data_IF_449770253728
#
_entry.id   IF_449770253728
#
_cell.length_a   1.000
_cell.length_b   1.000
_cell.length_c   1.000
_cell.angle_alpha   90.00
_cell.angle_beta   90.00
_cell.angle_gamma   90.00
#
_symmetry.space_group_name_H-M   'P 1'
#
loop_
_entity.id
_entity.type
_entity.pdbx_description
1 polymer ?
#
# COMPACT_ATOMS: atom_id res chain seq x y z
N UNK A 1 9.43 -130.91 -20.02
CA UNK A 1 9.99 -130.27 -18.76
C UNK A 1 8.89 -129.41 -17.95
N UNK A 2 8.93 -129.47 -16.52
CA UNK A 2 9.36 -129.67 -15.30
C UNK A 2 10.69 -129.60 -14.89
N UNK A 3 10.42 -128.40 -14.43
CA UNK A 3 11.07 -127.36 -13.07
C UNK A 3 10.74 -126.06 -12.77
N UNK A 4 10.22 -125.70 -11.79
CA UNK A 4 10.39 -126.44 -10.49
C UNK A 4 9.28 -125.18 -9.40
N UNK A 5 8.51 -125.98 -8.92
CA UNK A 5 7.77 -125.50 -8.05
C UNK A 5 8.32 -126.40 -6.49
N UNK A 6 9.21 -124.99 -6.88
CA UNK A 6 9.93 -124.83 -4.87
C UNK A 6 9.09 -124.60 -4.05
N UNK A 7 8.03 -125.00 -3.76
CA UNK A 7 7.72 -124.81 -2.06
C UNK A 7 7.98 -123.99 -1.53
N UNK A 8 7.41 -122.76 -1.96
CA UNK A 8 7.31 -121.41 -0.54
C UNK A 8 6.81 -121.90 0.46
N UNK A 9 7.71 -122.73 1.38
CA UNK A 9 7.58 -123.28 3.04
C UNK A 9 7.47 -122.20 3.33
N UNK A 10 6.38 -121.34 3.54
CA UNK A 10 5.57 -120.38 4.66
C UNK A 10 5.83 -120.81 5.64
N UNK A 11 6.88 -119.79 6.51
CA UNK A 11 7.82 -120.46 7.75
C UNK A 11 6.24 -120.25 8.93
N UNK A 12 4.81 -120.66 8.40
CA UNK A 12 3.89 -120.40 9.42
C UNK A 12 2.46 -121.11 9.04
N UNK A 13 2.89 -122.13 7.83
CA UNK A 13 1.67 -123.19 7.97
C UNK A 13 1.97 -124.22 9.21
N UNK A 14 1.03 -123.37 9.94
CA UNK A 14 0.93 -124.17 11.39
C UNK A 14 0.32 -125.65 11.61
N UNK A 15 0.24 -126.16 10.24
CA UNK A 15 -0.26 -128.04 10.15
C UNK A 15 0.90 -128.38 9.10
N UNK A 16 1.64 -128.63 9.68
CA UNK A 16 2.89 -129.56 9.12
C UNK A 16 2.66 -131.32 9.62
N UNK A 17 2.74 -131.98 8.83
CA UNK A 17 2.70 -133.57 9.03
C UNK A 17 3.07 -134.05 10.45
N UNK A 18 4.28 -133.07 11.01
CA UNK A 18 4.67 -133.27 12.28
C UNK A 18 3.76 -132.57 13.52
N UNK A 19 3.25 -131.82 13.10
CA UNK A 19 1.91 -131.23 14.26
C UNK A 19 0.63 -132.35 14.54
N UNK A 20 0.40 -132.95 13.17
CA UNK A 20 -0.70 -133.84 13.46
C UNK A 20 -0.21 -135.02 13.54
N UNK A 21 0.86 -135.13 13.43
CA UNK A 21 1.62 -136.77 14.83
C UNK A 21 1.81 -136.21 16.15
N UNK A 22 1.82 -135.03 16.48
CA UNK A 22 1.97 -134.48 17.68
C UNK A 22 0.86 -134.93 18.57
N UNK A 23 -0.31 -134.47 18.09
CA UNK A 23 -1.69 -134.58 18.39
C UNK A 23 -2.13 -135.91 18.32
N UNK A 24 -1.65 -136.82 17.47
CA UNK A 24 -2.19 -138.19 18.15
C UNK A 24 -1.20 -138.82 18.87
N UNK A 25 -0.13 -138.74 19.63
CA UNK A 25 0.63 -139.24 20.84
C UNK A 25 0.01 -139.72 21.52
N UNK A 26 -1.30 -139.14 22.22
CA UNK A 26 -1.86 -139.27 23.10
C UNK A 26 -2.98 -140.59 23.24
N UNK A 27 -2.60 -140.96 22.08
CA UNK A 27 -4.29 -141.96 21.82
C UNK A 27 -3.70 -143.03 21.37
N UNK A 28 -2.39 -143.66 21.18
CA UNK A 28 -2.01 -145.39 20.96
C UNK A 28 -1.67 -145.60 22.53
N UNK A 29 -2.35 -146.76 22.71
CA UNK A 29 -1.13 -147.59 23.69
C UNK A 29 -0.08 -148.08 23.19
N UNK A 30 0.39 -148.60 24.52
CA UNK A 30 2.27 -150.02 24.68
C UNK A 30 2.02 -150.66 24.09
N UNK A 31 0.26 -151.29 24.17
CA UNK A 31 0.00 -153.14 23.49
C UNK A 31 0.14 -152.78 22.30
N UNK A 32 -0.41 -151.63 21.83
CA UNK A 32 -0.70 -151.34 20.10
C UNK A 32 0.64 -151.42 19.18
N UNK A 33 1.32 -150.47 19.65
CA UNK A 33 2.93 -150.55 19.50
C UNK A 33 3.44 -152.03 19.18
N UNK A 34 2.79 -153.23 19.98
CA UNK A 34 3.68 -154.35 19.55
C UNK A 34 2.69 -155.02 18.52
N UNK A 35 1.99 -154.96 18.30
CA UNK A 35 0.27 -155.20 17.64
C UNK A 35 1.30 -154.82 15.65
N UNK A 36 1.72 -153.35 15.74
CA UNK A 36 2.00 -152.64 14.51
C UNK A 36 3.72 -153.15 14.38
N UNK A 37 4.56 -153.27 15.37
CA UNK A 37 5.44 -154.04 15.12
C UNK A 37 5.57 -155.24 14.14
N UNK A 38 4.69 -156.51 14.63
CA UNK A 38 4.28 -157.13 14.85
C UNK A 38 3.84 -157.81 12.70
N UNK A 39 3.26 -156.70 12.92
CA UNK A 39 2.30 -156.20 11.20
C UNK A 39 3.60 -156.35 10.16
N UNK A 40 4.61 -154.86 10.20
CA UNK A 40 5.22 -154.50 9.82
C UNK A 40 6.20 -155.40 9.62
N UNK A 41 6.39 -156.48 10.24
CA UNK A 41 7.79 -157.52 10.01
C UNK A 41 8.97 -157.26 10.82
N UNK A 42 8.96 -155.98 11.64
CA UNK A 42 10.53 -155.61 12.52
C UNK A 42 11.15 -156.85 13.35
N UNK A 43 12.67 -157.30 12.80
CA UNK A 43 13.38 -158.05 13.40
C UNK A 43 13.08 -157.99 14.99
N UNK A 44 12.81 -159.61 15.29
CA UNK A 44 12.40 -159.76 16.59
C UNK A 44 14.00 -158.50 18.15
N UNK A 45 14.76 -158.35 17.17
CA UNK A 45 15.88 -157.74 18.20
C UNK A 45 15.69 -156.20 18.19
N UNK A 46 15.14 -155.51 17.30
CA UNK A 46 14.56 -153.95 17.17
C UNK A 46 13.30 -153.96 17.57
N UNK A 47 12.54 -154.69 17.70
CA UNK A 47 10.99 -154.90 17.95
C UNK A 47 11.04 -154.61 19.77
N UNK A 48 12.17 -155.12 20.57
CA UNK A 48 12.01 -155.79 21.77
C UNK A 48 12.41 -154.38 22.49
N UNK A 49 14.13 -153.49 21.46
CA UNK A 49 14.31 -152.14 22.01
C UNK A 49 12.97 -150.84 22.01
N UNK A 50 12.33 -151.15 20.44
CA UNK A 50 11.34 -150.07 20.63
C UNK A 50 10.58 -150.08 21.79
N UNK A 51 9.57 -151.28 22.19
CA UNK A 51 8.92 -151.53 23.25
C UNK A 51 9.39 -151.04 24.63
N UNK A 52 10.38 -151.68 24.46
CA UNK A 52 10.96 -150.97 26.00
C UNK A 52 11.07 -149.80 26.17
N UNK A 53 11.20 -149.01 25.46
CA UNK A 53 11.53 -147.46 25.70
C UNK A 53 10.63 -146.82 26.39
N UNK A 54 10.75 -146.06 26.98
CA UNK A 54 9.72 -145.20 27.65
C UNK A 54 8.48 -144.45 27.35
N UNK A 55 9.41 -144.01 25.74
CA UNK A 55 8.02 -143.52 24.29
C UNK A 55 8.24 -144.20 23.42
N UNK A 56 7.23 -146.00 23.26
CA UNK A 56 7.59 -147.13 22.24
C UNK A 56 6.84 -146.15 20.72
N UNK A 57 5.56 -145.20 20.77
CA UNK A 57 4.91 -144.46 19.85
C UNK A 57 6.31 -143.71 19.29
N UNK A 58 7.05 -142.97 20.11
CA UNK A 58 8.04 -141.89 19.42
C UNK A 58 9.68 -143.10 18.50
N UNK A 59 9.54 -143.98 19.58
CA UNK A 59 10.88 -144.74 19.13
C UNK A 59 10.52 -145.21 17.65
N UNK A 60 9.36 -146.16 17.69
CA UNK A 60 8.15 -146.60 16.48
C UNK A 60 8.37 -145.36 15.20
N UNK A 61 7.87 -144.33 15.40
CA UNK A 61 7.78 -143.51 14.45
C UNK A 61 8.97 -142.90 13.95
N UNK A 62 10.04 -142.98 14.60
CA UNK A 62 11.72 -142.77 14.62
C UNK A 62 11.73 -143.69 13.60
N UNK A 63 12.15 -144.80 14.23
CA UNK A 63 12.60 -145.89 13.60
C UNK A 63 11.97 -146.11 11.85
N UNK A 64 10.61 -145.61 11.92
CA UNK A 64 9.71 -146.09 10.67
C UNK A 64 10.17 -144.31 9.93
N UNK A 65 11.10 -143.25 9.86
CA UNK A 65 11.50 -142.56 9.37
C UNK A 65 12.93 -142.82 9.45
N UNK A 66 13.75 -143.33 10.01
CA UNK A 66 14.82 -144.22 9.51
C UNK A 66 15.03 -144.95 8.40
N UNK A 67 13.53 -146.06 8.35
CA UNK A 67 13.62 -146.75 7.68
C UNK A 67 13.56 -146.39 6.40
N UNK A 68 13.15 -145.04 5.80
CA UNK A 68 12.47 -144.28 4.92
C UNK A 68 11.29 -145.29 4.45
N UNK A 69 10.20 -145.54 4.86
CA UNK A 69 8.95 -146.56 4.62
C UNK A 69 7.79 -146.15 4.77
N UNK A 70 7.47 -144.39 4.80
CA UNK A 70 6.57 -143.91 5.23
C UNK A 70 5.65 -142.60 4.32
N UNK A 71 5.46 -143.31 3.29
CA UNK A 71 4.47 -142.71 1.70
C UNK A 71 2.86 -142.35 2.50
N UNK A 72 2.41 -141.49 1.53
CA UNK A 72 1.17 -140.94 2.20
C UNK A 72 -0.11 -142.11 2.16
N UNK A 73 0.12 -143.25 1.40
CA UNK A 73 -1.10 -144.43 1.33
C UNK A 73 -0.88 -145.35 2.79
N UNK A 74 0.19 -145.34 3.27
CA UNK A 74 0.67 -145.76 4.46
C UNK A 74 -0.57 -145.27 6.17
N UNK A 75 -0.58 -144.00 5.83
CA UNK A 75 -1.48 -143.42 6.45
C UNK A 75 -2.93 -144.23 7.11
N UNK A 76 -3.41 -144.98 5.71
CA UNK A 76 -4.71 -146.06 5.68
C UNK A 76 -4.51 -147.17 6.36
N UNK A 77 -3.23 -147.55 6.46
CA UNK A 77 -2.59 -148.38 7.46
C UNK A 77 -2.31 -148.16 8.50
N UNK A 78 -2.17 -147.24 9.06
CA UNK A 78 -1.77 -146.76 10.83
C UNK A 78 -3.45 -146.87 10.94
N UNK A 79 -4.54 -146.90 10.08
CA UNK A 79 -5.55 -146.62 10.15
C UNK A 79 -6.13 -147.77 10.67
N UNK A 80 -6.11 -148.97 10.27
CA UNK A 80 -6.04 -150.34 10.52
C UNK A 80 -5.71 -150.50 11.59
N UNK A 81 -4.94 -150.53 12.00
CA UNK A 81 -4.21 -150.83 13.39
C UNK A 81 -4.55 -150.50 15.02
N UNK A 82 -5.33 -149.55 14.41
CA UNK A 82 -5.56 -148.87 15.77
C UNK A 82 -7.02 -149.14 16.02
N UNK A 83 -7.65 -149.45 17.30
CA UNK A 83 -8.56 -149.44 18.07
C UNK A 83 -9.67 -148.69 17.30
N UNK A 84 -10.87 -149.39 17.53
CA UNK A 84 -12.01 -148.45 17.20
C UNK A 84 -12.28 -147.34 18.06
N UNK A 85 -12.20 -146.51 18.90
CA UNK A 85 -11.80 -145.71 19.65
C UNK A 85 -10.76 -144.99 19.59
N UNK A 86 -9.49 -145.01 18.94
CA UNK A 86 -8.33 -144.49 18.35
C UNK A 86 -8.63 -144.03 16.65
N UNK A 87 -9.58 -144.56 15.98
CA UNK A 87 -9.60 -144.27 14.74
C UNK A 87 -10.98 -143.54 14.52
N UNK A 88 -11.90 -143.38 15.35
CA UNK A 88 -13.20 -142.10 15.69
C UNK A 88 -12.10 -140.92 15.92
N UNK A 89 -11.52 -140.66 16.90
CA UNK A 89 -10.99 -139.44 17.10
C UNK A 89 -9.37 -138.88 15.90
N UNK A 90 -8.79 -139.86 15.47
CA UNK A 90 -8.23 -139.54 14.47
C UNK A 90 -8.68 -139.26 12.66
N UNK A 91 -9.79 -139.55 12.66
CA UNK A 91 -10.49 -139.06 11.40
C UNK A 91 -11.43 -138.01 11.48
N UNK A 92 -11.99 -137.38 13.09
CA UNK A 92 -12.87 -136.14 13.14
C UNK A 92 -11.40 -135.11 13.19
N UNK A 93 -9.87 -135.17 13.80
CA UNK A 93 -8.84 -134.31 13.08
C UNK A 93 -8.88 -134.04 11.67
N UNK A 94 -8.59 -134.97 10.95
CA UNK A 94 -8.20 -135.23 9.23
C UNK A 94 -9.56 -134.50 8.98
N UNK A 95 -10.88 -134.92 8.90
CA UNK A 95 -11.64 -133.95 8.38
C UNK A 95 -11.63 -132.30 9.06
N UNK A 96 -11.04 -132.24 10.28
CA UNK A 96 -11.37 -130.73 10.54
C UNK A 96 -9.86 -129.80 9.33
N UNK A 97 -9.49 -130.67 9.84
CA UNK A 97 -8.03 -130.77 9.10
C UNK A 97 -8.01 -130.11 7.41
N UNK A 98 -8.85 -130.80 6.66
CA UNK A 98 -9.45 -130.69 5.16
C UNK A 98 -10.47 -129.46 5.14
N UNK A 99 -11.40 -129.32 6.01
CA UNK A 99 -12.30 -128.61 6.13
C UNK A 99 -11.42 -127.00 6.02
N UNK A 100 -10.23 -127.14 7.11
CA UNK A 100 -9.94 -125.56 7.20
C UNK A 100 -9.01 -125.14 6.14
N UNK A 101 -8.58 -126.49 5.25
CA UNK A 101 -7.74 -125.77 3.71
C UNK A 101 -8.78 -125.61 2.67
N UNK A 102 -10.07 -125.72 2.93
CA UNK A 102 -11.10 -125.24 1.70
C UNK A 102 -11.02 -123.70 2.53
N UNK A 103 -11.62 -123.17 3.27
CA UNK A 103 -12.23 -122.07 3.99
C UNK A 103 -10.68 -120.97 3.75
N UNK A 104 -9.60 -121.56 3.94
CA UNK A 104 -8.21 -120.58 3.55
C UNK A 104 -8.47 -120.29 2.14
N UNK A 105 -8.78 -120.71 1.05
CA UNK A 105 -8.55 -121.21 -0.39
C UNK A 105 -9.49 -119.63 -0.59
N UNK A 106 -10.53 -119.91 0.26
CA UNK A 106 -12.16 -118.60 -0.10
C UNK A 106 -11.45 -117.31 -0.14
N UNK A 107 -10.84 -117.02 1.53
CA UNK A 107 -10.74 -116.15 1.65
C UNK A 107 -9.59 -115.25 1.68
N UNK A 108 -8.45 -115.81 0.30
CA UNK A 108 -7.72 -115.31 -0.32
C UNK A 108 -7.96 -114.72 -1.31
N UNK A 109 -9.72 -114.96 -2.30
CA UNK A 109 -9.91 -114.38 -3.35
C UNK A 109 -10.67 -113.64 -3.16
N UNK A 110 -12.07 -113.55 -2.21
CA UNK A 110 -13.35 -112.84 -1.91
C UNK A 110 -12.74 -111.88 -1.07
N UNK A 111 -11.77 -111.67 0.51
CA UNK A 111 -11.64 -110.76 0.42
C UNK A 111 -12.56 -110.49 1.93
N UNK A 112 -13.76 -111.46 2.03
CA UNK A 112 -14.79 -111.56 2.94
C UNK A 112 -14.42 -113.12 3.49
N UNK A 113 -14.79 -113.25 4.68
CA UNK A 113 -15.70 -114.66 5.09
C UNK A 113 -16.62 -114.65 5.18
N UNK A 114 -17.74 -115.59 4.15
CA UNK A 114 -19.10 -115.79 4.92
C UNK A 114 -19.37 -116.36 6.05
N UNK A 115 -19.96 -115.75 6.66
CA UNK A 115 -20.67 -115.96 7.73
C UNK A 115 -21.21 -117.57 8.14
N UNK A 116 -21.44 -117.95 6.81
CA UNK A 116 -21.91 -119.58 6.94
C UNK A 116 -20.73 -120.67 6.96
N UNK A 117 -19.35 -120.03 5.84
CA UNK A 117 -18.76 -120.65 6.43
C UNK A 117 -17.56 -120.96 7.99
N UNK A 118 -17.86 -119.69 8.74
CA UNK A 118 -17.28 -119.43 10.07
C UNK A 118 -18.07 -120.63 10.99
N UNK A 119 -19.93 -120.24 10.65
CA UNK A 119 -20.64 -120.99 11.18
C UNK A 119 -20.82 -122.86 11.58
N UNK A 120 -19.99 -123.14 9.86
CA UNK A 120 -19.99 -124.53 9.33
C UNK A 120 -18.48 -124.69 10.53
N UNK A 121 -17.71 -124.57 10.48
CA UNK A 121 -16.20 -124.30 10.99
C UNK A 121 -16.63 -123.92 12.75
N UNK A 122 -17.42 -123.34 13.13
CA UNK A 122 -17.97 -123.05 14.52
C UNK A 122 -18.09 -124.46 15.03
N UNK A 123 -19.13 -125.52 14.11
CA UNK A 123 -20.39 -126.78 14.53
C UNK A 123 -18.97 -127.58 14.95
N UNK A 124 -17.94 -127.30 14.08
CA UNK A 124 -16.48 -128.98 13.83
C UNK A 124 -15.80 -128.48 15.27
N UNK A 125 -15.21 -127.93 15.79
CA UNK A 125 -14.42 -127.63 16.53
C UNK A 125 -15.02 -127.92 18.12
N UNK A 126 -14.17 -128.51 19.31
CA UNK A 126 -14.58 -128.02 20.09
C UNK A 126 -14.51 -126.87 21.27
N UNK A 127 -14.58 -126.43 22.22
CA UNK A 127 -15.05 -125.23 22.99
C UNK A 127 -13.74 -124.62 22.72
N UNK A 128 -12.32 -125.11 23.01
CA UNK A 128 -11.36 -124.83 22.95
C UNK A 128 -10.24 -124.33 21.46
N UNK A 129 -10.92 -124.62 20.51
CA UNK A 129 -10.63 -124.55 19.05
C UNK A 129 -11.82 -123.30 18.51
N UNK A 130 -12.77 -122.70 18.75
CA UNK A 130 -13.51 -121.84 18.62
C UNK A 130 -12.71 -120.46 19.27
N UNK A 131 -12.36 -120.12 20.73
CA UNK A 131 -11.83 -119.60 21.30
C UNK A 131 -10.35 -118.88 20.32
N UNK A 132 -9.63 -119.75 20.12
CA UNK A 132 -8.50 -119.52 18.89
C UNK A 132 -8.98 -118.79 17.42
N UNK A 133 -10.01 -119.73 17.15
CA UNK A 133 -10.54 -118.95 15.76
C UNK A 133 -11.19 -117.65 15.74
N UNK A 134 -11.93 -117.31 17.17
CA UNK A 134 -12.60 -115.64 17.40
C UNK A 134 -11.06 -115.20 17.68
N UNK A 135 -9.76 -115.61 18.54
CA UNK A 135 -8.81 -114.54 18.19
C UNK A 135 -8.32 -114.12 17.19
N UNK A 136 -8.21 -115.09 16.00
CA UNK A 136 -7.43 -114.76 14.93
C UNK A 136 -8.60 -113.94 13.86
N UNK A 137 -9.99 -114.01 13.81
CA UNK A 137 -11.04 -113.13 13.33
C UNK A 137 -10.23 -111.83 13.91
N UNK A 138 -10.47 -111.58 15.22
CA UNK A 138 -10.15 -110.45 15.94
C UNK A 138 -9.06 -109.61 15.90
N UNK A 139 -8.00 -110.17 15.35
CA UNK A 139 -6.84 -109.80 15.39
C UNK A 139 -6.59 -109.42 13.45
N UNK A 140 -7.41 -110.15 12.76
CA UNK A 140 -7.50 -109.42 11.12
C UNK A 140 -8.47 -108.52 11.05
N UNK A 141 -9.01 -108.64 11.77
CA UNK A 141 -10.26 -107.66 11.80
C UNK A 141 -10.00 -106.17 12.29
N UNK A 142 -9.32 -105.98 13.09
CA UNK A 142 -7.87 -105.23 14.21
C UNK A 142 -7.05 -104.47 13.10
N UNK A 143 -6.89 -105.77 12.21
CA UNK A 143 -5.41 -105.42 11.15
C UNK A 143 -6.23 -104.36 10.17
N UNK A 144 -7.22 -104.97 9.70
CA UNK A 144 -8.15 -104.32 8.68
C UNK A 144 -8.38 -103.06 8.91
N UNK A 145 -8.76 -102.54 9.96
CA UNK A 145 -9.42 -101.69 10.88
C UNK A 145 -8.63 -100.48 10.80
N UNK A 146 -7.14 -101.29 11.60
CA UNK A 146 -6.09 -100.03 11.16
C UNK A 146 -5.12 -99.55 10.25
N UNK A 147 -5.62 -100.65 8.77
CA UNK A 147 -5.25 -100.15 7.79
C UNK A 147 -6.28 -98.91 7.43
N UNK A 148 -7.53 -99.11 7.41
CA UNK A 148 -8.54 -98.52 7.17
C UNK A 148 -7.98 -97.16 7.81
N UNK A 149 -8.01 -96.93 8.85
CA UNK A 149 -7.79 -96.37 10.10
C UNK A 149 -6.37 -95.26 9.99
N UNK A 150 -5.56 -95.63 9.35
CA UNK A 150 -3.98 -95.13 8.65
C UNK A 150 -4.14 -94.53 6.85
N UNK A 151 -4.94 -94.79 6.81
CA UNK A 151 -5.65 -94.15 4.97
C UNK A 151 -6.07 -93.09 5.31
N UNK A 152 -6.87 -92.69 6.21
CA UNK A 152 -8.02 -91.76 6.56
C UNK A 152 -6.95 -91.02 7.47
N UNK A 153 -6.22 -91.38 8.29
CA UNK A 153 -5.68 -90.26 9.19
C UNK A 153 -4.14 -89.29 7.91
N UNK A 154 -4.07 -90.51 7.04
CA UNK A 154 -2.86 -90.04 5.80
C UNK A 154 -3.53 -88.62 4.87
N UNK A 155 -4.93 -89.64 4.49
CA UNK A 155 -5.75 -87.96 3.73
C UNK A 155 -5.78 -86.81 4.22
N UNK A 156 -5.99 -87.24 5.89
CA UNK A 156 -6.82 -85.79 7.07
C UNK A 156 -5.57 -85.12 6.97
N UNK A 157 -4.38 -85.93 7.10
CA UNK A 157 -2.65 -84.88 7.42
C UNK A 157 -2.86 -84.55 5.82
N UNK A 158 -2.99 -84.99 5.17
CA UNK A 158 -2.64 -84.33 3.58
C UNK A 158 -3.48 -83.09 3.68
N UNK A 159 -4.65 -83.16 3.58
CA UNK A 159 -5.60 -82.21 3.64
C UNK A 159 -4.92 -80.75 4.97
N UNK A 160 -5.23 -80.81 6.27
CA UNK A 160 -4.34 -80.37 6.48
C UNK A 160 -2.93 -79.30 6.66
N UNK A 161 -2.08 -80.56 5.64
CA UNK A 161 -0.94 -79.81 5.38
C UNK A 161 -1.15 -78.63 4.17
N UNK A 162 -2.55 -79.22 2.83
CA UNK A 162 -2.74 -78.07 1.90
C UNK A 162 -3.26 -76.58 2.71
N UNK A 163 -3.85 -77.21 3.57
CA UNK A 163 -4.77 -75.41 4.38
C UNK A 163 -3.90 -74.78 4.55
N UNK A 164 -3.17 -75.71 5.44
CA UNK A 164 -1.80 -74.81 6.23
C UNK A 164 -1.23 -74.08 4.96
N UNK A 165 -0.74 -74.72 4.01
CA UNK A 165 -0.32 -73.86 3.10
C UNK A 165 -0.41 -72.87 2.67
N UNK A 166 -1.87 -72.73 2.18
CA UNK A 166 -3.07 -71.61 1.01
C UNK A 166 -3.40 -70.97 2.81
N UNK A 167 -3.28 -71.31 3.74
CA UNK A 167 -3.33 -70.31 5.29
C UNK A 167 -1.57 -69.27 4.96
N UNK A 168 -0.42 -69.95 4.92
CA UNK A 168 0.48 -69.41 4.75
C UNK A 168 0.95 -68.37 3.71
N UNK A 169 0.39 -68.32 2.53
CA UNK A 169 0.57 -67.87 1.36
C UNK A 169 -0.52 -66.68 2.07
N UNK A 170 -1.71 -66.27 2.19
CA UNK A 170 -2.48 -65.53 2.23
C UNK A 170 -2.28 -64.86 3.79
N UNK A 171 -1.06 -65.53 5.01
CA UNK A 171 -0.53 -65.04 4.89
C UNK A 171 0.60 -63.60 4.99
N UNK A 172 1.24 -64.24 4.38
CA UNK A 172 2.21 -63.34 3.32
C UNK A 172 1.91 -62.52 2.40
N UNK A 173 0.86 -62.65 1.63
CA UNK A 173 0.27 -61.92 1.09
C UNK A 173 -0.52 -60.72 1.30
N UNK A 174 -1.18 -61.11 2.93
CA UNK A 174 -1.63 -59.87 3.95
C UNK A 174 -0.75 -58.82 4.74
N UNK A 175 0.53 -59.46 4.80
CA UNK A 175 1.77 -59.07 5.62
C UNK A 175 2.45 -58.17 4.12
N UNK A 176 2.29 -58.32 2.77
CA UNK A 176 3.06 -57.56 2.01
C UNK A 176 1.91 -56.40 2.03
N UNK A 177 0.71 -56.61 1.64
CA UNK A 177 -0.20 -55.51 1.79
C UNK A 177 0.01 -54.01 2.87
N UNK A 178 -0.14 -54.94 4.12
CA UNK A 178 0.19 -54.27 5.55
C UNK A 178 1.43 -53.43 5.36
N UNK A 179 2.59 -53.93 4.61
CA UNK A 179 4.01 -52.94 4.47
C UNK A 179 3.50 -51.99 3.52
N UNK A 180 3.07 -52.22 2.33
CA UNK A 180 2.26 -51.39 1.11
C UNK A 180 1.39 -50.14 1.33
N UNK A 181 0.16 -50.15 2.50
CA UNK A 181 -0.09 -49.13 3.56
C UNK A 181 0.86 -48.74 4.27
N UNK A 182 1.81 -49.62 4.76
CA UNK A 182 2.70 -48.72 5.96
C UNK A 182 3.31 -47.50 5.29
N UNK A 183 3.92 -47.81 3.90
CA UNK A 183 4.68 -46.97 2.99
C UNK A 183 3.73 -45.80 2.84
N UNK A 184 1.99 -45.88 1.89
CA UNK A 184 1.29 -44.90 1.59
C UNK A 184 1.22 -43.86 3.04
N UNK A 185 0.94 -44.36 3.92
CA UNK A 185 0.31 -43.81 5.13
C UNK A 185 1.51 -43.42 5.32
N UNK A 186 2.71 -43.36 5.57
CA UNK A 186 4.26 -42.37 5.88
C UNK A 186 4.07 -41.23 4.64
N UNK A 187 4.31 -41.62 3.72
CA UNK A 187 3.54 -40.61 2.35
C UNK A 187 2.88 -39.42 2.62
N UNK A 188 1.58 -40.06 3.10
CA UNK A 188 0.74 -39.11 3.07
C UNK A 188 0.97 -38.55 4.46
N UNK A 189 1.38 -38.59 5.40
CA UNK A 189 2.11 -38.12 6.83
C UNK A 189 3.08 -36.66 5.89
N UNK A 190 3.76 -37.15 5.82
CA UNK A 190 4.70 -36.48 5.24
C UNK A 190 4.00 -35.21 4.45
N UNK A 191 3.48 -35.35 3.27
CA UNK A 191 2.40 -34.61 2.26
C UNK A 191 1.93 -33.81 3.28
N UNK A 192 1.12 -34.35 4.37
CA UNK A 192 0.24 -33.76 5.24
C UNK A 192 1.09 -32.22 6.17
N UNK A 193 2.01 -32.56 6.38
CA UNK A 193 3.06 -31.46 7.56
C UNK A 193 3.41 -30.90 6.41
N UNK A 194 3.60 -31.20 5.16
CA UNK A 194 4.33 -30.00 3.97
C UNK A 194 3.21 -28.78 3.88
N UNK A 195 1.62 -29.58 3.52
CA UNK A 195 1.01 -28.52 3.62
C UNK A 195 0.66 -27.63 4.42
N UNK A 196 0.83 -28.41 5.79
CA UNK A 196 0.38 -27.39 7.16
C UNK A 196 1.64 -26.65 7.00
N UNK A 197 2.65 -26.50 7.04
CA UNK A 197 3.76 -25.60 6.62
C UNK A 197 3.34 -24.40 5.97
N UNK A 198 3.40 -24.76 4.68
CA UNK A 198 2.79 -23.97 4.09
C UNK A 198 1.37 -23.11 4.36
N UNK A 199 0.58 -23.47 4.83
CA UNK A 199 -0.76 -22.98 5.07
C UNK A 199 -0.55 -22.07 6.47
N UNK A 200 0.90 -22.41 7.37
CA UNK A 200 1.23 -21.58 8.17
C UNK A 200 1.92 -20.27 7.45
N UNK A 201 3.01 -20.34 6.35
CA UNK A 201 3.55 -19.38 5.83
C UNK A 201 2.60 -17.91 5.17
N UNK A 202 1.79 -19.38 4.53
CA UNK A 202 0.17 -18.79 3.80
C UNK A 202 -0.39 -17.15 4.99
N UNK A 203 -0.52 -17.94 5.98
CA UNK A 203 -1.18 -17.49 6.79
C UNK A 203 -0.63 -15.99 7.32
N UNK A 204 0.45 -16.24 7.81
CA UNK A 204 1.80 -15.29 8.09
C UNK A 204 1.77 -14.12 7.40
N UNK A 205 2.11 -14.62 5.75
CA UNK A 205 1.70 -13.82 4.68
C UNK A 205 0.59 -12.80 4.64
N UNK A 206 -0.43 -13.54 5.01
CA UNK A 206 -1.68 -12.52 4.87
C UNK A 206 -1.92 -11.57 5.87
N UNK A 207 -1.22 -12.32 7.11
CA UNK A 207 -1.40 -11.19 7.99
C UNK A 207 -0.27 -9.91 8.04
N UNK A 208 0.78 -10.38 7.65
CA UNK A 208 1.53 -9.05 7.30
C UNK A 208 0.96 -8.07 5.72
N UNK A 209 0.40 -8.64 5.09
CA UNK A 209 -0.29 -7.41 3.84
C UNK A 209 -1.55 -7.30 4.41
N UNK A 210 -2.77 -7.61 5.73
CA UNK A 210 -3.29 -6.74 6.66
C UNK A 210 -2.71 -5.70 7.06
N UNK A 211 -2.01 -6.15 7.82
CA UNK A 211 -0.82 -4.93 8.20
C UNK A 211 -0.51 -3.97 7.29
N UNK A 212 -0.05 -3.82 6.70
CA UNK A 212 0.62 -3.06 5.67
C UNK A 212 -0.74 -2.52 5.05
N UNK A 213 -1.64 -2.81 4.59
CA UNK A 213 -3.32 -2.90 4.01
C UNK A 213 -3.53 -1.39 5.32
N UNK A 214 -3.56 -1.47 6.21
CA UNK A 214 -4.18 -0.95 7.79
C UNK A 214 -2.89 0.56 7.74
N UNK A 215 -1.87 -0.05 7.36
CA UNK A 215 -0.62 1.52 7.60
C UNK A 215 -1.05 2.56 6.11
N UNK A 216 -1.12 1.72 5.15
CA UNK A 216 -1.44 2.32 3.98
C UNK A 216 -2.94 3.19 4.01
N UNK A 217 -4.33 2.19 4.45
CA UNK A 217 -4.93 3.05 4.54
C UNK A 217 -4.98 4.30 5.73
N UNK A 218 -4.23 4.20 6.59
CA UNK A 218 -4.05 5.66 7.52
C UNK A 218 -3.49 6.46 7.18
N UNK A 219 -1.93 6.26 6.05
CA UNK A 219 -1.40 7.37 5.68
C UNK A 219 -2.47 7.71 5.05
N UNK A 220 -3.51 7.39 3.78
CA UNK A 220 -4.34 7.84 3.04
C UNK A 220 -4.75 8.96 3.82
N UNK A 221 -5.00 8.49 5.11
CA UNK A 221 -6.62 9.67 5.93
C UNK A 221 -5.70 10.78 6.09
N UNK A 222 -4.34 10.50 6.69
CA UNK A 222 -3.57 11.62 7.20
C UNK A 222 -3.17 12.57 5.48
N UNK A 223 -2.80 11.81 4.02
CA UNK A 223 -2.87 12.68 3.48
C UNK A 223 -3.82 13.04 2.63
N UNK A 224 -5.53 12.55 3.05
CA UNK A 224 -6.20 13.64 3.11
C UNK A 224 -6.51 14.66 3.44
N UNK A 225 -6.25 14.52 4.90
CA UNK A 225 -6.31 15.77 5.87
C UNK A 225 -5.58 16.90 5.59
N UNK A 226 -4.07 16.24 5.20
CA UNK A 226 -3.62 17.27 4.93
C UNK A 226 -4.04 18.07 3.31
N UNK A 227 -4.00 17.43 2.58
CA UNK A 227 -5.01 18.26 1.47
C UNK A 227 -6.25 19.10 2.05
N UNK A 228 -7.23 18.80 2.25
CA UNK A 228 -8.04 19.46 3.18
C UNK A 228 -7.71 20.77 3.73
N UNK A 229 -6.42 20.28 4.62
CA UNK A 229 -6.03 21.51 5.31
C UNK A 229 -5.21 22.73 4.34
N UNK A 230 -4.40 21.94 3.22
CA UNK A 230 -3.76 22.93 2.27
C UNK A 230 -4.78 23.35 1.57
N UNK A 231 -5.95 23.45 1.17
CA UNK A 231 -7.43 23.61 -0.05
C UNK A 231 -8.18 24.95 0.92
N UNK A 232 -8.14 24.93 2.36
CA UNK A 232 -8.32 25.62 2.95
C UNK A 232 -7.49 26.89 3.05
N UNK A 233 -6.00 26.48 3.24
CA UNK A 233 -5.23 27.76 3.53
C UNK A 233 -5.13 28.62 2.22
N UNK A 234 -4.99 27.78 1.17
CA UNK A 234 -5.28 27.96 -0.61
C UNK A 234 -6.28 29.21 -0.96
N UNK A 235 -7.29 28.56 0.08
CA UNK A 235 -8.65 29.74 -0.24
C UNK A 235 -8.85 30.76 0.63
N UNK A 236 -8.27 30.75 2.03
CA UNK A 236 -7.61 32.12 2.30
C UNK A 236 -6.60 33.31 1.93
N UNK A 237 -5.67 32.65 1.62
CA UNK A 237 -4.26 33.25 0.78
C UNK A 237 -5.66 33.79 -0.54
N UNK A 238 -6.46 33.34 -1.29
CA UNK A 238 -7.03 34.04 -2.54
C UNK A 238 -7.83 35.32 -2.33
N UNK A 239 -8.44 35.11 -1.13
CA UNK A 239 -9.74 36.33 -0.52
C UNK A 239 -8.84 37.38 0.18
N UNK A 240 -7.21 37.06 0.92
CA UNK A 240 -6.37 37.75 0.62
C UNK A 240 -5.88 38.33 -0.22
N UNK A 241 -6.04 37.98 -1.33
CA UNK A 241 -4.93 38.64 -2.73
C UNK A 241 -6.51 39.63 -3.01
N UNK A 242 -7.46 39.15 -2.86
CA UNK A 242 -8.83 39.93 -3.07
C UNK A 242 -8.85 41.30 -2.79
N UNK A 243 -8.58 41.29 -1.33
CA UNK A 243 -8.91 42.08 -0.34
C UNK A 243 -7.55 43.44 -0.86
N UNK A 244 -6.41 42.87 -0.74
CA UNK A 244 -5.29 43.87 -1.40
C UNK A 244 -5.37 44.71 -2.57
N UNK A 245 -6.04 43.51 -3.50
CA UNK A 245 -6.12 44.20 -5.21
C UNK A 245 -6.85 45.15 -5.74
N UNK A 246 -8.47 44.75 -3.98
CA UNK A 246 -9.53 46.50 -4.09
C UNK A 246 -8.54 47.55 -3.45
N UNK A 247 -8.17 47.30 -2.07
CA UNK A 247 -6.90 48.36 -1.54
C UNK A 247 -5.97 48.98 -2.76
N UNK A 248 -5.38 48.26 -3.46
CA UNK A 248 -4.52 48.73 -4.31
C UNK A 248 -5.42 49.87 -5.32
N UNK A 249 -6.48 49.66 -5.83
CA UNK A 249 -7.26 50.34 -6.60
C UNK A 249 -7.97 51.18 -6.17
N UNK A 250 -8.42 51.37 -5.06
CA UNK A 250 -8.80 52.72 -4.01
C UNK A 250 -7.53 52.97 -3.86
N UNK A 251 -6.34 52.71 -3.42
CA UNK A 251 -5.25 53.95 -3.73
C UNK A 251 -4.96 54.39 -4.56
N UNK A 252 -4.37 53.63 -5.97
CA UNK A 252 -4.56 53.99 -7.23
C UNK A 252 -5.41 55.45 -7.75
N UNK A 253 -6.75 54.98 -7.09
CA UNK A 253 -7.86 56.42 -7.51
C UNK A 253 -7.49 57.63 -7.12
N UNK A 254 -7.00 57.41 -4.86
CA UNK A 254 -7.00 58.35 -4.26
C UNK A 254 -5.85 59.19 -4.66
N UNK A 255 -4.43 58.60 -5.77
CA UNK A 255 -3.57 58.84 -6.06
C UNK A 255 -3.97 59.80 -7.41
N UNK A 256 -4.74 59.37 -8.16
CA UNK A 256 -5.26 60.36 -9.22
C UNK A 256 -5.89 61.61 -8.82
N UNK A 257 -6.66 61.35 -7.78
CA UNK A 257 -7.01 62.47 -7.43
C UNK A 257 -6.43 63.23 -6.27
N UNK A 258 -5.39 63.19 -5.93
CA UNK A 258 -4.54 63.86 -5.21
C UNK A 258 -3.86 64.62 -6.58
N UNK A 259 -3.06 63.87 -7.68
CA UNK A 259 -2.38 64.78 -8.49
C UNK A 259 -3.26 65.59 -9.88
N UNK A 260 -4.71 65.60 -9.57
CA UNK A 260 -5.35 66.31 -10.37
C UNK A 260 -5.95 67.45 -9.22
N UNK A 261 -5.88 67.46 -8.31
CA UNK A 261 -5.44 68.73 -7.21
C UNK A 261 -4.64 69.69 -7.21
N UNK A 262 -2.90 68.88 -7.53
CA UNK A 262 -1.74 69.16 -7.29
C UNK A 262 -1.62 70.08 -8.36
N UNK A 263 -2.68 69.98 -9.81
CA UNK A 263 -2.07 70.37 -11.29
C UNK A 263 -3.09 71.54 -10.65
N UNK A 264 -4.86 71.55 -10.32
CA UNK A 264 -5.30 72.69 -10.18
C UNK A 264 -4.50 73.55 -9.04
N UNK A 265 -4.58 73.50 -8.07
CA UNK A 265 -3.20 74.13 -7.10
C UNK A 265 -2.32 74.98 -8.08
N UNK A 266 -1.18 74.15 -8.95
CA UNK A 266 -0.37 74.88 -10.18
C UNK A 266 -1.04 75.77 -10.99
N UNK A 267 -1.78 75.67 -10.95
CA UNK A 267 -2.87 76.86 -11.93
C UNK A 267 -2.91 77.82 -11.65
N UNK A 268 -3.48 77.72 -10.15
CA UNK A 268 -4.19 78.75 -9.48
C UNK A 268 -3.05 79.53 -9.18
N UNK A 269 -2.00 78.92 -8.60
CA UNK A 269 -0.58 80.00 -7.82
C UNK A 269 -0.25 80.38 -9.47
N UNK A 270 -0.09 79.59 -10.55
CA UNK A 270 0.43 80.66 -11.44
C UNK A 270 -0.55 81.79 -12.13
N UNK A 271 -1.49 82.07 -11.87
CA UNK A 271 -2.88 82.80 -11.64
C UNK A 271 -2.71 84.08 -10.83
N UNK A 272 -2.38 83.63 -9.86
CA UNK A 272 -2.17 84.82 -8.52
C UNK A 272 -0.60 85.08 -8.79
N UNK A 273 0.26 84.48 -9.27
CA UNK A 273 1.47 85.34 -9.69
C UNK A 273 1.82 86.08 -10.33
N UNK A 274 0.58 86.31 -11.63
CA UNK A 274 0.09 86.79 -12.86
C UNK A 274 -0.72 88.34 -12.02
N UNK A 275 -1.97 87.97 -11.30
CA UNK A 275 -2.29 88.82 -10.64
C UNK A 275 -1.24 89.96 -10.01
N UNK A 276 -0.42 89.41 -9.07
CA UNK A 276 0.89 89.87 -8.75
C UNK A 276 1.54 91.16 -9.45
N UNK A 277 2.01 90.57 -10.24
CA UNK A 277 2.88 91.27 -11.31
C UNK A 277 1.84 92.55 -11.85
N UNK A 278 0.55 92.38 -12.48
CA UNK A 278 -0.05 93.26 -12.58
C UNK A 278 -0.90 94.11 -11.31
N UNK A 279 -0.60 94.26 -10.20
CA UNK A 279 -0.62 95.09 -9.52
C UNK A 279 0.86 95.56 -9.20
N UNK A 280 1.49 94.65 -9.21
CA UNK A 280 2.98 95.62 -9.32
C UNK A 280 3.54 96.49 -10.23
N UNK A 281 2.22 96.21 -11.44
CA UNK A 281 3.13 97.12 -12.16
C UNK A 281 1.95 98.58 -12.17
N UNK A 282 0.59 98.46 -11.87
CA UNK A 282 -0.26 99.16 -11.87
C UNK A 282 0.11 100.43 -9.84
N UNK A 283 0.66 99.86 -9.54
CA UNK A 283 1.16 100.18 -8.24
C UNK A 283 2.67 101.49 -8.65
N UNK A 284 3.21 100.52 -9.38
CA UNK A 284 4.49 101.78 -10.31
C UNK A 284 3.82 102.93 -11.09
N UNK A 285 2.84 102.54 -11.57
CA UNK A 285 2.32 103.66 -12.24
C UNK A 285 1.63 105.03 -11.54
N UNK A 286 0.60 104.30 -10.74
CA UNK A 286 0.21 105.11 -9.44
C UNK A 286 1.16 106.08 -8.62
N UNK A 287 2.21 105.11 -8.24
CA UNK A 287 3.90 105.84 -8.29
C UNK A 287 4.37 107.35 -8.90
N UNK A 288 4.06 106.88 -10.00
CA UNK A 288 4.80 107.98 -11.17
C UNK A 288 3.77 108.84 -11.08
N UNK A 289 2.71 108.78 -11.45
CA UNK A 289 1.19 109.93 -11.28
C UNK A 289 1.44 110.51 -9.51
N UNK A 290 1.56 109.78 -8.90
CA UNK A 290 1.56 110.83 -7.55
C UNK A 290 2.87 111.27 -7.07
N UNK A 291 4.21 111.16 -8.00
CA UNK A 291 4.96 111.94 -8.10
C UNK A 291 5.02 113.30 -9.20
N UNK A 292 4.27 113.11 -10.53
CA UNK A 292 3.56 114.55 -10.60
C UNK A 292 3.17 114.98 -10.61
N UNK A 293 2.22 114.66 -9.32
CA UNK A 293 1.15 115.72 -8.58
C UNK A 293 2.20 115.99 -7.75
N UNK A 294 2.48 116.05 -7.34
CA UNK A 294 3.75 116.44 -6.24
C UNK A 294 4.38 117.24 -6.61
N UNK A 295 5.29 117.59 -8.29
CA UNK A 295 5.60 118.39 -8.59
C UNK A 295 4.87 119.16 -9.57
N UNK A 296 3.78 118.79 -9.30
CA UNK A 296 2.65 120.07 -10.04
C UNK A 296 2.47 120.79 -8.85
N UNK A 297 2.18 120.06 -7.91
CA UNK A 297 2.18 120.94 -6.66
C UNK A 297 3.16 122.12 -6.11
N UNK A 298 4.27 121.68 -6.54
CA UNK A 298 5.43 122.80 -6.11
C UNK A 298 5.26 124.08 -7.30
N UNK A 299 4.97 123.67 -8.22
CA UNK A 299 4.63 124.80 -9.37
C UNK A 299 3.34 125.97 -9.08
N UNK A 300 2.34 125.29 -8.49
CA UNK A 300 1.65 126.27 -8.24
C UNK A 300 1.39 127.21 -6.67
N UNK A 301 2.53 126.48 -6.11
CA UNK A 301 2.93 127.24 -5.00
C UNK A 301 3.86 128.41 -5.70
N UNK A 302 4.84 127.54 -6.05
CA UNK A 302 5.34 128.78 -6.85
C UNK A 302 4.49 129.81 -7.91
N UNK A 303 3.70 129.63 -8.48
CA UNK A 303 3.35 130.74 -8.97
C UNK A 303 2.12 131.34 -8.38
N UNK A 304 1.76 130.85 -6.82
CA UNK A 304 1.15 131.71 -5.50
C UNK A 304 2.13 132.78 -5.04
N UNK A 305 3.84 132.07 -4.71
CA UNK A 305 4.45 133.37 -4.67
C UNK A 305 4.43 134.22 -5.70
N UNK A 306 4.32 134.11 -7.11
CA UNK A 306 4.76 134.87 -7.64
C UNK A 306 3.31 135.72 -8.18
N UNK A 307 1.80 135.56 -7.90
CA UNK A 307 1.39 136.04 -7.64
C UNK A 307 0.94 137.14 -6.83
N UNK A 308 1.41 136.42 -5.17
CA UNK A 308 1.55 137.78 -4.32
C UNK A 308 2.56 138.64 -4.61
N UNK A 309 3.76 138.61 -5.09
CA UNK A 309 4.75 139.39 -5.71
C UNK A 309 3.73 140.61 -7.06
N UNK A 310 3.32 140.13 -7.93
CA UNK A 310 2.55 140.33 -8.53
C UNK A 310 1.49 142.20 -8.10
N UNK A 311 0.65 141.10 -6.76
CA UNK A 311 -0.30 142.30 -6.30
C UNK A 311 0.80 143.23 -5.29
N UNK A 312 1.53 142.82 -4.77
CA UNK A 312 2.56 143.73 -4.62
C UNK A 312 2.80 144.66 -5.19
N UNK A 313 3.35 144.52 -6.69
CA UNK A 313 3.62 145.36 -7.27
C UNK A 313 2.59 146.31 -7.93
N UNK A 314 1.05 145.86 -8.32
CA UNK A 314 0.71 146.10 -8.28
C UNK A 314 -0.28 147.48 -7.72
N UNK A 315 -0.08 147.06 -6.42
CA UNK A 315 0.06 148.16 -5.52
C UNK A 315 0.76 149.37 -4.91
N UNK A 316 2.12 148.80 -5.25
CA UNK A 316 2.96 149.84 -5.47
C UNK A 316 3.07 150.88 -6.68
N UNK A 317 2.82 150.21 -7.78
CA UNK A 317 2.77 151.07 -8.96
C UNK A 317 0.99 152.19 -8.84
N UNK A 318 -0.04 151.27 -8.31
CA UNK A 318 -0.80 152.74 -7.69
C UNK A 318 -1.05 153.54 -7.19
N UNK A 319 0.08 153.31 -5.93
CA UNK A 319 0.77 154.50 -4.80
C UNK A 319 1.58 155.16 -5.51
N UNK A 320 2.70 155.23 -6.46
CA UNK A 320 3.60 155.95 -7.87
C UNK A 320 2.25 156.40 -8.60
N UNK A 321 1.55 155.86 -9.03
CA UNK A 321 0.29 156.63 -9.65
C UNK A 321 -0.21 157.57 -8.97
N UNK A 322 -0.67 157.62 -7.79
CA UNK A 322 -1.52 158.88 -7.10
C UNK A 322 -0.10 159.34 -6.71
N UNK A 323 0.70 159.31 -6.22
CA UNK A 323 1.83 160.39 -6.34
C UNK A 323 2.21 161.09 -7.14
N UNK A 324 2.40 160.53 -8.50
CA UNK A 324 2.73 161.05 -9.57
C UNK A 324 1.39 162.06 -9.67
N UNK A 325 -0.12 161.89 -9.96
CA UNK A 325 -1.23 162.70 -10.11
C UNK A 325 -1.01 163.98 -8.62
N UNK A 326 -0.19 163.55 -7.77
CA UNK A 326 0.21 164.60 -7.21
C UNK A 326 0.94 165.19 -7.09
N UNK A 327 1.98 165.11 -7.46
CA UNK A 327 3.24 165.83 -8.16
C UNK A 327 2.64 167.27 -8.98
N UNK A 328 1.84 166.32 -10.16
CA UNK A 328 1.37 167.12 -11.26
C UNK A 328 0.63 167.89 -11.23
N UNK A 329 -0.19 167.43 -10.02
CA UNK A 329 -1.42 169.33 -9.52
C UNK A 329 -0.20 170.00 -8.31
N UNK A 330 0.33 169.56 -8.06
CA UNK A 330 1.49 170.61 -7.52
C UNK A 330 2.30 171.32 -8.63
N UNK A 331 2.66 170.85 -9.56
CA UNK A 331 3.49 171.42 -10.69
C UNK A 331 2.63 172.49 -11.20
N UNK A 332 1.25 171.92 -11.25
CA UNK A 332 0.24 173.07 -11.96
C UNK A 332 0.02 174.09 -11.19
N UNK A 333 -0.31 174.04 -9.95
CA UNK A 333 -0.46 175.26 -8.82
C UNK A 333 0.30 175.78 -8.56
N UNK A 334 1.86 175.22 -9.15
CA UNK A 334 3.24 176.24 -8.75
C UNK A 334 3.20 177.16 -10.00
N UNK A 335 2.89 176.43 -11.60
CA UNK A 335 2.51 177.47 -12.63
C UNK A 335 2.03 178.44 -12.62
N UNK A 336 0.47 178.23 -12.32
CA UNK A 336 -0.56 179.24 -12.00
C UNK A 336 -0.21 180.43 -11.08
N UNK A 337 0.47 179.77 -9.87
CA UNK A 337 1.17 180.83 -9.16
C UNK A 337 2.58 181.77 -9.78
N UNK A 338 3.57 181.06 -10.77
CA UNK A 338 3.98 182.18 -11.51
C UNK A 338 4.13 182.79 -12.52
N UNK A 339 2.70 182.07 -13.22
CA UNK A 339 1.55 182.70 -14.35
C UNK A 339 1.20 184.48 -13.53
N UNK A 340 0.21 184.02 -12.20
CA UNK A 340 -0.07 185.34 -11.63
C UNK A 340 0.70 186.50 -11.09
N UNK A 341 1.96 185.41 -10.89
CA UNK A 341 3.31 186.74 -10.29
C UNK A 341 3.65 187.13 -11.89
N UNK A 342 4.11 186.64 -12.89
CA UNK A 342 4.41 187.16 -14.29
C UNK A 342 3.32 188.29 -15.29
N UNK A 343 1.74 187.93 -14.41
CA UNK A 343 0.77 188.74 -14.93
C UNK A 343 0.94 190.14 -13.87
N UNK A 344 1.26 190.32 -12.66
CA UNK A 344 1.38 191.70 -11.70
C UNK A 344 3.08 191.95 -12.47
N UNK A 345 3.90 191.70 -12.56
CA UNK A 345 4.78 192.09 -13.25
C UNK A 345 4.75 192.87 -14.76
N UNK A 346 4.11 191.77 -15.17
CA UNK A 346 3.76 192.38 -16.59
C UNK A 346 2.48 193.49 -16.72
N UNK A 347 1.43 193.84 -15.27
CA UNK A 347 0.99 195.21 -15.28
C UNK A 347 1.71 196.23 -14.71
N UNK A 348 2.15 195.91 -13.91
CA UNK A 348 3.40 197.20 -13.58
C UNK A 348 4.21 197.53 -14.07
N UNK A 349 4.83 196.65 -15.33
CA UNK A 349 5.64 197.28 -16.58
C UNK A 349 4.56 197.90 -17.58
N UNK A 350 3.75 197.85 -18.12
CA UNK A 350 2.76 198.14 -18.69
C UNK A 350 2.12 199.66 -18.05
N UNK A 351 1.54 199.65 -16.44
CA UNK A 351 1.91 200.75 -15.81
C UNK A 351 2.95 202.04 -15.70
N UNK A 352 4.42 201.31 -15.67
CA UNK A 352 5.57 201.87 -16.24
C UNK A 352 5.80 202.62 -17.42
N UNK A 353 5.39 201.65 -18.38
CA UNK A 353 5.44 202.10 -19.89
C UNK A 353 4.37 203.62 -19.96
N UNK A 354 3.11 203.13 -19.07
CA UNK A 354 1.80 203.88 -19.85
C UNK A 354 2.46 205.58 -19.32
N UNK A 355 2.87 205.95 -17.75
CA UNK A 355 3.89 206.64 -16.88
C UNK A 355 4.92 207.38 -18.20
N UNK A 356 5.89 206.48 -18.46
CA UNK A 356 6.80 207.01 -19.95
C UNK A 356 5.89 207.77 -20.44
N UNK A 357 5.17 207.06 -21.05
CA UNK A 357 4.16 208.21 -22.56
C UNK A 357 3.44 209.14 -22.23
N UNK A 358 3.16 209.00 -21.15
CA UNK A 358 2.59 210.54 -20.18
C UNK A 358 3.49 211.22 -19.87
N UNK A 359 4.71 211.00 -19.54
CA UNK A 359 5.51 212.34 -19.45
C UNK A 359 6.59 212.21 -20.66
N UNK A 360 6.79 211.50 -21.91
CA UNK A 360 6.94 212.10 -23.12
C UNK A 360 6.04 212.83 -24.17
N UNK A 361 4.96 212.34 -23.77
CA UNK A 361 3.81 213.84 -24.09
C UNK A 361 3.99 214.84 -23.90
N UNK A 362 4.07 214.95 -22.57
CA UNK A 362 3.91 216.51 -21.45
C UNK A 362 5.71 216.88 -22.01
N UNK A 363 6.52 216.01 -22.50
CA UNK A 363 7.88 216.62 -23.23
C UNK A 363 7.86 217.32 -24.46
N UNK A 364 6.75 217.00 -25.28
CA UNK A 364 6.46 217.17 -26.65
C UNK A 364 5.75 218.27 -26.51
N UNK A 365 4.92 218.11 -25.66
CA UNK A 365 4.02 219.92 -25.43
C UNK A 365 5.09 220.56 -25.16
N UNK A 366 6.09 220.78 -24.08
CA UNK A 366 6.77 221.62 -24.02
C UNK A 366 7.69 222.01 -25.36
N UNK A 367 7.90 221.12 -25.56
CA UNK A 367 8.84 221.85 -27.30
C UNK A 367 8.31 222.11 -28.02
N UNK A 368 6.85 221.64 -28.24
CA UNK A 368 6.20 222.92 -29.37
C UNK A 368 5.87 224.39 -28.61
N UNK A 369 5.76 224.39 -27.28
CA UNK A 369 5.79 225.82 -27.01
C UNK A 369 7.49 226.77 -27.06
N UNK A 370 8.04 225.68 -26.89
CA UNK A 370 9.04 226.10 -26.64
C UNK A 370 9.36 227.02 -28.28
N UNK A 371 8.80 226.21 -29.31
CA UNK A 371 9.22 226.37 -30.70
C UNK A 371 8.60 227.53 -31.61
N UNK A 372 7.16 228.02 -30.78
CA UNK A 372 6.39 229.13 -31.03
C UNK A 372 6.98 230.10 -30.37
N UNK A 373 7.43 230.21 -28.88
CA UNK A 373 8.16 231.26 -28.48
C UNK A 373 9.19 231.94 -29.73
N UNK A 374 10.13 231.26 -30.18
CA UNK A 374 11.22 231.55 -30.82
C UNK A 374 10.79 232.15 -32.04
N UNK A 375 9.96 231.92 -33.02
CA UNK A 375 9.01 233.18 -34.16
C UNK A 375 8.97 233.82 -33.34
N UNK A 376 8.44 234.41 -32.62
CA UNK A 376 7.81 236.20 -32.02
C UNK A 376 9.15 237.06 -32.13
N UNK A 377 10.39 236.28 -31.52
CA UNK A 377 11.45 237.22 -31.38
C UNK A 377 12.23 237.81 -32.44
N UNK A 378 12.38 237.39 -33.78
CA UNK A 378 12.78 238.15 -34.97
C UNK A 378 12.22 239.25 -35.54
N UNK A 379 10.96 240.25 -35.24
CA UNK A 379 10.37 241.48 -35.44
C UNK A 379 10.04 242.60 -35.36
N UNK A 380 11.53 242.77 -34.56
CA UNK A 380 11.31 243.89 -33.45
C UNK A 380 12.45 244.49 -32.84
N UNK A 381 13.56 244.76 -34.38
CA UNK A 381 14.94 245.76 -34.35
C UNK A 381 15.21 246.22 -35.60
N UNK A 382 14.79 247.21 -35.45
CA UNK A 382 15.26 248.63 -36.79
C UNK A 382 15.69 249.67 -36.45
N UNK A 383 16.41 250.11 -36.58
CA UNK A 383 17.19 251.59 -36.78
C UNK A 383 18.20 252.45 -34.94
N UNK A 384 19.34 252.66 -35.84
CA UNK A 384 20.33 253.87 -35.57
C UNK A 384 21.01 253.91 -34.15
N UNK A 385 22.06 253.78 -34.64
CA UNK A 385 23.06 255.13 -33.87
C UNK A 385 24.58 254.98 -34.67
N UNK A 386 25.52 255.62 -35.24
CA UNK A 386 26.75 256.15 -35.96
C UNK A 386 28.17 255.76 -34.95
N UNK A 387 29.20 255.22 -35.87
CA UNK A 387 30.07 255.91 -36.02
C UNK A 387 31.60 255.98 -34.78
N UNK A 388 32.82 255.08 -34.91
CA UNK A 388 34.08 255.57 -34.97
C UNK A 388 34.60 254.01 -34.39
N UNK A 389 35.61 253.96 -35.51
CA UNK A 389 37.02 252.89 -35.06
C UNK A 389 38.22 253.73 -34.33
N UNK A 390 38.96 253.29 -33.91
CA UNK A 390 40.00 251.65 -33.92
C UNK A 390 40.40 251.32 -33.37
N UNK A 391 40.94 250.04 -33.69
CA UNK A 391 42.42 249.36 -33.47
C UNK A 391 42.20 247.84 -34.48
#
# INVERSE_FOLDING_TARGET
>A
MYRSMYLHHSPSDIFTFDNLLKCSKSLIEKDDCQKLLDYLKVPAKESKDIIKSDAPFFSLVHHLREAGKVSVDDISHLMTACSDKGLSKLVAVLTVYQQAQEIIFECKETGKVSVDDISHLMTACSDKGLSKLVAVLTVYQQAQDSKLTKKLLKDQLKESEEKRQELSDKLTESEYEKQQLTGRLKTTEEERQQLNGRLKTTEEERQQLRDTLKATEEERKQLTGRLKTTEEERQQLRDTLKVIEEERQQLTGRLETTEEERKQLRDALKATEEERKQLTGRLKTTEEERQQLRDTLKVIEERKHFRDRLNTTENKLKTLKDEKEELLQQQKEELEKSKSSLRATKDELVKSHLKFAKESMALQEVLKQTREALNQQELASCFCYGGRNPT
#
